data_IF_920539203432
#
_entry.id   IF_920539203432
#
_cell.length_a   1.000
_cell.length_b   1.000
_cell.length_c   1.000
_cell.angle_alpha   90.00
_cell.angle_beta   90.00
_cell.angle_gamma   90.00
#
_symmetry.space_group_name_H-M   'P 1'
#
loop_
_entity.id
_entity.type
_entity.pdbx_description
1 polymer ?
#
# COMPACT_ATOMS: atom_id res chain seq x y z
N UNK A 1 2.66 3.76 8.44
CA UNK A 1 3.59 2.36 8.06
C UNK A 1 2.77 1.40 7.25
N UNK A 2 3.44 0.74 6.34
CA UNK A 2 1.93 0.00 5.68
C UNK A 2 3.48 -1.22 5.18
N UNK A 3 3.97 -1.96 5.96
CA UNK A 3 4.87 -2.84 5.79
C UNK A 3 4.62 -3.91 4.67
N UNK A 4 5.03 -4.72 4.17
CA UNK A 4 6.22 -4.84 3.40
C UNK A 4 6.66 -3.00 2.40
N UNK A 5 5.61 -2.64 2.16
CA UNK A 5 5.75 -1.58 0.85
C UNK A 5 6.69 -0.19 1.83
N UNK A 6 6.20 0.28 3.27
CA UNK A 6 6.94 1.13 3.60
C UNK A 6 6.98 1.11 5.32
N UNK A 7 7.91 0.82 6.29
CA UNK A 7 7.76 1.31 7.64
C UNK A 7 8.99 1.59 8.25
N UNK A 8 8.59 2.04 9.74
CA UNK A 8 9.66 2.74 10.30
C UNK A 8 10.66 2.34 11.48
N UNK A 9 12.13 2.41 11.24
CA UNK A 9 12.99 1.76 12.33
C UNK A 9 13.60 2.79 13.10
N UNK A 10 14.06 2.18 14.40
CA UNK A 10 14.61 3.18 15.21
C UNK A 10 16.53 2.97 15.30
N UNK A 11 16.86 2.18 14.14
CA UNK A 11 18.24 1.87 14.46
C UNK A 11 18.89 1.81 12.93
N UNK A 12 19.43 2.62 12.06
CA UNK A 12 20.12 2.76 10.98
C UNK A 12 20.73 1.04 10.28
N UNK A 13 20.57 0.94 9.16
CA UNK A 13 21.00 0.01 8.54
C UNK A 13 21.28 0.61 7.44
N UNK A 14 22.33 -0.28 6.14
CA UNK A 14 22.50 0.39 4.88
C UNK A 14 21.65 0.44 3.86
N UNK A 15 20.43 -0.32 3.97
CA UNK A 15 19.25 -0.17 3.32
C UNK A 15 18.34 0.95 3.43
N UNK A 16 18.25 1.31 5.05
CA UNK A 16 17.46 2.24 5.21
C UNK A 16 17.84 3.91 5.20
N UNK A 17 16.78 4.81 5.18
CA UNK A 17 16.74 6.32 5.11
C UNK A 17 16.49 7.37 6.01
N UNK A 18 17.07 7.80 6.67
CA UNK A 18 16.75 8.96 7.90
C UNK A 18 15.62 9.46 7.28
N UNK A 19 14.48 9.80 8.28
CA UNK A 19 13.09 10.23 8.37
C UNK A 19 13.08 11.99 8.99
N UNK A 20 13.71 12.87 7.77
CA UNK A 20 14.17 14.21 7.94
C UNK A 20 12.96 14.61 9.18
N UNK A 21 11.77 14.41 9.33
CA UNK A 21 11.36 15.50 10.01
C UNK A 21 11.05 14.30 11.68
N UNK A 22 10.98 13.50 11.68
CA UNK A 22 11.21 12.31 12.86
C UNK A 22 12.52 11.97 13.35
N UNK A 23 13.15 12.49 14.72
CA UNK A 23 14.58 12.50 15.11
C UNK A 23 14.64 10.57 15.45
N UNK A 24 15.97 10.20 15.29
CA UNK A 24 16.41 8.90 15.09
C UNK A 24 15.00 7.88 14.30
N UNK A 25 14.53 8.07 13.71
CA UNK A 25 13.66 7.53 12.70
C UNK A 25 14.40 7.50 11.76
N UNK A 26 14.07 5.82 11.11
CA UNK A 26 14.66 5.76 9.94
C UNK A 26 13.07 4.91 8.99
N UNK A 27 13.27 5.50 7.62
CA UNK A 27 12.30 4.33 6.77
C UNK A 27 12.96 3.14 5.60
N UNK A 28 11.77 2.34 5.76
CA UNK A 28 12.63 0.80 5.32
C UNK A 28 11.52 0.52 4.40
N UNK A 29 11.53 -0.43 3.78
CA UNK A 29 10.48 -1.00 2.30
C UNK A 29 10.73 -0.98 1.18
N UNK A 30 9.49 -1.85 0.85
CA UNK A 30 9.96 -1.48 -1.04
C UNK A 30 9.64 -0.60 -1.67
N UNK A 31 9.04 0.67 -1.15
CA UNK A 31 8.38 1.96 -1.58
C UNK A 31 10.13 2.69 -0.74
N UNK A 32 10.81 2.50 -0.32
CA UNK A 32 11.88 2.89 -0.14
C UNK A 32 12.92 2.81 -1.18
N UNK A 33 13.39 1.73 -1.57
CA UNK A 33 13.54 1.24 -2.71
C UNK A 33 13.66 1.56 -3.92
N UNK A 34 12.41 2.19 -4.33
CA UNK A 34 11.89 2.52 -4.99
C UNK A 34 12.38 3.74 -5.74
N UNK A 35 12.24 4.45 -4.44
CA UNK A 35 13.02 5.92 -3.73
C UNK A 35 13.79 6.34 -4.04
N UNK A 36 15.00 5.32 -3.52
CA UNK A 36 16.15 5.45 -4.18
C UNK A 36 16.74 5.17 -5.62
N UNK A 37 16.30 4.08 -6.04
CA UNK A 37 16.76 4.09 -7.09
C UNK A 37 15.77 5.10 -8.45
N UNK A 38 14.92 5.56 -7.92
CA UNK A 38 14.24 7.47 -8.57
C UNK A 38 15.17 8.06 -8.49
N UNK A 39 15.79 8.73 -6.94
CA UNK A 39 16.88 9.50 -6.75
C UNK A 39 18.15 9.10 -7.33
N UNK A 40 18.60 8.14 -7.32
CA UNK A 40 19.57 7.77 -7.74
C UNK A 40 19.92 7.89 -9.24
N UNK A 41 18.87 7.53 -9.92
CA UNK A 41 18.38 7.88 -11.21
C UNK A 41 18.41 9.44 -12.19
N UNK A 42 18.08 9.96 -11.31
CA UNK A 42 17.64 11.64 -10.66
C UNK A 42 19.14 12.32 -10.79
N UNK A 43 20.41 11.23 -10.20
CA UNK A 43 21.39 12.24 -9.39
C UNK A 43 21.05 13.13 -8.47
N UNK A 44 19.96 12.96 -7.99
CA UNK A 44 19.36 13.42 -6.70
C UNK A 44 19.60 12.67 -5.36
N UNK A 45 19.86 13.98 -4.08
CA UNK A 45 19.58 13.26 -2.48
C UNK A 45 18.19 13.33 -1.88
N UNK A 46 17.85 11.77 -1.68
CA UNK A 46 16.91 11.42 -1.39
C UNK A 46 16.41 11.61 0.44
N UNK A 47 15.11 12.74 0.28
CA UNK A 47 15.08 12.72 1.63
C UNK A 47 13.49 12.52 1.96
N UNK A 48 12.80 11.83 3.02
CA UNK A 48 12.18 11.31 3.03
C UNK A 48 11.79 11.94 4.04
N UNK A 49 10.33 12.15 4.04
CA UNK A 49 9.06 13.10 4.64
C UNK A 49 8.09 12.35 5.32
N UNK A 50 8.21 12.01 6.50
CA UNK A 50 6.47 11.16 7.33
C UNK A 50 5.86 12.30 7.21
N UNK A 51 4.60 11.57 6.56
CA UNK A 51 3.25 12.46 6.49
C UNK A 51 2.09 11.21 6.97
N UNK A 52 0.97 11.94 7.11
CA UNK A 52 -0.65 10.85 7.39
C UNK A 52 -1.13 10.90 6.29
N UNK A 53 -1.66 9.73 5.41
CA UNK A 53 -2.10 9.61 4.65
C UNK A 53 -3.41 11.03 4.14
N UNK A 54 -4.01 10.94 4.75
CA UNK A 54 -4.96 12.15 4.18
C UNK A 54 -4.41 13.43 3.79
N UNK A 55 -2.99 13.87 4.43
CA UNK A 55 -2.02 14.60 3.84
C UNK A 55 -1.02 14.82 2.78
N UNK A 56 -1.44 13.80 2.44
CA UNK A 56 -0.15 13.39 1.10
C UNK A 56 -0.19 14.49 -0.34
N UNK A 57 -1.54 14.30 -0.97
CA UNK A 57 -1.78 15.10 -1.82
C UNK A 57 -1.55 16.94 -1.64
N UNK A 58 -2.45 16.96 -0.39
CA UNK A 58 -1.85 18.63 -0.13
C UNK A 58 -0.43 18.77 0.26
N UNK A 59 0.22 17.90 0.92
CA UNK A 59 1.56 18.22 0.81
C UNK A 59 1.89 18.93 -0.27
N UNK A 60 2.04 17.80 -1.16
CA UNK A 60 2.96 17.53 -2.36
C UNK A 60 2.49 18.58 -3.48
N UNK A 61 1.05 19.34 -3.24
CA UNK A 61 0.57 20.56 -3.89
C UNK A 61 0.84 21.72 -3.23
N UNK A 62 1.35 21.90 -2.15
CA UNK A 62 1.88 22.54 -1.07
C UNK A 62 3.54 22.87 -1.54
N UNK A 63 4.32 22.12 -2.08
CA UNK A 63 5.34 21.51 -2.67
C UNK A 63 6.39 21.61 -1.18
N UNK A 64 5.47 21.08 -0.02
CA UNK A 64 6.47 20.49 1.19
C UNK A 64 7.06 18.92 0.76
N UNK A 65 6.59 18.30 -0.33
CA UNK A 65 7.21 17.03 -0.74
C UNK A 65 6.86 17.17 -2.34
N UNK A 66 8.34 16.26 -3.24
CA UNK A 66 7.93 16.50 -4.14
C UNK A 66 7.75 15.35 -5.11
N UNK A 67 7.36 14.51 -4.49
CA UNK A 67 6.81 13.04 -4.90
C UNK A 67 6.50 12.11 -4.01
N UNK A 68 5.06 11.60 -4.50
CA UNK A 68 4.53 10.67 -3.19
C UNK A 68 4.59 8.99 -3.45
N UNK A 69 5.45 8.43 -2.80
CA UNK A 69 5.79 6.83 -2.75
C UNK A 69 5.51 6.34 -1.63
N UNK A 70 4.24 6.09 -1.36
CA UNK A 70 3.31 5.29 -0.24
C UNK A 70 2.71 4.05 -0.63
N UNK A 71 2.72 3.50 -1.83
CA UNK A 71 1.63 1.89 -2.28
C UNK A 71 0.59 2.96 -2.77
N UNK A 72 0.45 3.69 -3.17
CA UNK A 72 -0.68 5.05 -3.68
C UNK A 72 -1.19 4.43 -4.91
N UNK A 73 -2.33 4.54 -5.26
CA UNK A 73 -2.53 3.83 -6.38
C UNK A 73 -3.57 4.99 -7.09
N UNK A 74 -3.34 4.96 -8.48
CA UNK A 74 -3.64 6.41 -9.73
C UNK A 74 -4.58 5.94 -9.44
N UNK A 75 -6.41 6.52 -9.18
CA UNK A 75 -7.56 6.74 -9.21
C UNK A 75 -7.85 7.43 -9.99
N UNK A 76 -8.72 7.69 -10.74
CA UNK A 76 -9.59 8.75 -11.75
C UNK A 76 -9.77 9.89 -10.42
N UNK A 77 -10.33 9.68 -9.36
CA UNK A 77 -10.49 11.01 -8.16
C UNK A 77 -9.21 11.94 -7.95
N UNK A 78 -8.00 10.85 -7.49
CA UNK A 78 -6.68 11.66 -7.48
C UNK A 78 -6.07 11.96 -8.50
N UNK A 79 -5.92 11.64 -9.55
CA UNK A 79 -5.77 12.18 -11.21
C UNK A 79 -6.63 13.21 -11.26
N UNK A 80 -7.97 14.39 -10.81
CA UNK A 80 -8.19 15.40 -10.87
C UNK A 80 -6.92 16.50 -9.95
N UNK A 81 -6.45 16.00 -8.96
CA UNK A 81 -5.58 17.05 -8.29
C UNK A 81 -4.25 16.30 -8.71
N UNK A 82 -3.43 15.63 -8.95
CA UNK A 82 -2.33 15.19 -9.58
C UNK A 82 -1.90 14.37 -10.43
N UNK A 83 -1.06 14.36 -10.82
CA UNK A 83 -0.81 13.09 -11.76
C UNK A 83 0.09 11.96 -11.58
N UNK A 84 0.42 10.65 -12.39
CA UNK A 84 1.08 9.42 -11.70
C UNK A 84 1.81 9.00 -12.50
N UNK A 85 2.44 8.54 -12.35
CA UNK A 85 3.61 7.43 -13.06
C UNK A 85 3.29 6.40 -13.37
N UNK A 86 3.64 5.16 -14.17
CA UNK A 86 3.56 4.25 -14.49
C UNK A 86 3.42 3.79 -13.43
N UNK A 87 2.59 2.16 -13.33
CA UNK A 87 2.96 1.54 -12.18
C UNK A 87 3.78 0.69 -11.69
N UNK A 88 4.79 0.97 -10.42
CA UNK A 88 6.05 0.58 -9.89
C UNK A 88 5.68 -1.09 -9.37
N UNK A 89 4.03 -0.75 -8.75
CA UNK A 89 4.07 -2.80 -8.62
C UNK A 89 2.53 -2.97 -8.98
N UNK A 90 2.59 -4.09 -9.41
CA UNK A 90 1.01 -4.37 -9.75
C UNK A 90 0.39 -4.94 -8.28
N UNK A 91 -0.90 -4.55 -7.91
CA UNK A 91 -1.83 -5.24 -6.60
C UNK A 91 -2.87 -6.14 -7.07
N UNK A 92 -3.15 -6.50 -6.37
CA UNK A 92 -4.56 -7.37 -6.11
C UNK A 92 -4.88 -7.40 -4.44
N UNK A 93 -6.38 -7.67 -4.41
CA UNK A 93 -6.97 -7.60 -2.87
C UNK A 93 -7.36 -8.40 -2.68
N UNK A 94 -7.65 -9.08 -1.36
CA UNK A 94 -8.35 -10.22 -0.74
C UNK A 94 -8.40 -9.86 0.45
N UNK A 95 -9.13 -10.52 1.40
CA UNK A 95 -9.58 -10.35 2.58
C UNK A 95 -9.14 -11.33 3.65
N UNK A 96 -8.52 -10.51 4.73
CA UNK A 96 -7.63 -11.34 5.79
C UNK A 96 -8.69 -11.59 6.99
N UNK A 97 -8.70 -12.84 7.26
CA UNK A 97 -9.74 -13.50 8.70
C UNK A 97 -9.01 -13.94 9.57
N UNK A 98 -9.45 -14.24 10.53
CA UNK A 98 -9.16 -15.14 11.63
C UNK A 98 -8.82 -16.60 11.29
N UNK A 99 -8.29 -17.56 12.05
CA UNK A 99 -8.19 -18.78 11.26
C UNK A 99 -9.44 -19.93 12.36
N UNK A 100 -10.07 -19.26 12.66
CA UNK A 100 -11.66 -19.91 12.83
C UNK A 100 -12.38 -19.29 12.37
N UNK A 101 -12.03 -18.40 11.07
CA UNK A 101 -13.61 -18.02 10.62
C UNK A 101 -14.35 -18.53 9.60
N UNK A 102 -15.53 -18.73 9.55
CA UNK A 102 -16.71 -19.08 8.96
C UNK A 102 -16.27 -18.79 7.39
N UNK A 103 -15.52 -17.90 7.19
CA UNK A 103 -15.28 -17.60 5.80
C UNK A 103 -14.02 -18.24 4.81
N UNK A 104 -13.23 -18.96 5.87
CA UNK A 104 -12.09 -19.58 5.19
C UNK A 104 -11.96 -20.06 3.71
N UNK A 105 -13.16 -20.87 3.30
CA UNK A 105 -13.13 -21.34 2.39
C UNK A 105 -14.35 -20.81 0.94
N UNK A 106 -14.12 -19.62 1.50
CA UNK A 106 -14.98 -18.59 0.77
C UNK A 106 -14.56 -18.34 -1.14
N UNK A 107 -15.01 -18.64 -1.98
CA UNK A 107 -14.92 -18.68 -3.53
C UNK A 107 -14.53 -17.32 -4.26
N UNK A 108 -15.93 -16.65 -3.23
CA UNK A 108 -15.94 -15.21 -4.02
C UNK A 108 -16.26 -14.24 -2.94
N UNK A 109 -16.11 -13.23 -3.19
CA UNK A 109 -16.39 -11.99 -2.36
C UNK A 109 -17.77 -11.75 -2.02
N UNK A 110 -18.24 -12.21 -2.97
CA UNK A 110 -20.20 -12.81 -2.16
C UNK A 110 -20.21 -13.48 -1.11
N UNK A 111 -19.46 -14.41 -1.21
CA UNK A 111 -19.28 -15.41 0.61
C UNK A 111 -19.43 -14.58 1.44
N UNK A 112 -19.19 -13.18 1.57
CA UNK A 112 -18.97 -12.26 2.66
C UNK A 112 -20.27 -11.87 3.14
N UNK A 113 -21.43 -12.13 2.15
CA UNK A 113 -22.77 -11.21 2.51
C UNK A 113 -22.82 -11.51 4.18
N UNK A 114 -23.24 -10.78 4.26
CA UNK A 114 -23.51 -10.55 6.08
C UNK A 114 -22.18 -10.46 6.95
N UNK A 115 -21.01 -10.70 6.53
CA UNK A 115 -19.73 -9.88 7.76
C UNK A 115 -19.29 -8.37 7.41
N UNK A 116 -18.95 -8.47 8.68
CA UNK A 116 -18.96 -6.87 8.66
C UNK A 116 -17.17 -6.52 8.71
N UNK A 117 -17.00 -6.27 7.48
CA UNK A 117 -15.84 -5.93 7.02
C UNK A 117 -15.27 -4.86 6.80
N UNK A 118 -13.71 -4.37 7.29
CA UNK A 118 -13.12 -2.68 7.20
C UNK A 118 -12.30 -2.72 6.79
N UNK A 119 -12.27 -1.71 5.84
CA UNK A 119 -11.15 -0.41 5.46
C UNK A 119 -10.23 0.32 5.86
N UNK A 120 -9.34 0.53 4.59
CA UNK A 120 -8.52 1.78 5.34
C UNK A 120 -9.58 3.15 4.71
N UNK A 121 -9.79 4.34 6.02
CA UNK A 121 -10.33 5.50 5.15
C UNK A 121 -9.48 6.01 4.22
N UNK A 122 -10.54 6.64 3.11
CA UNK A 122 -9.61 7.23 1.95
C UNK A 122 -8.71 6.38 0.61
N UNK A 123 -9.08 5.11 0.73
CA UNK A 123 -8.41 4.07 -0.42
C UNK A 123 -9.37 3.62 -0.83
N UNK A 124 -9.01 2.63 -2.20
CA UNK A 124 -9.49 2.08 -2.83
C UNK A 124 -9.75 0.12 -1.31
N UNK A 125 -9.11 0.33 -0.36
CA UNK A 125 -9.35 -1.16 0.37
C UNK A 125 -10.83 -0.83 1.10
N UNK A 126 -11.15 0.54 1.11
CA UNK A 126 -12.76 0.67 1.91
C UNK A 126 -13.76 0.78 0.92
N UNK A 127 -13.09 1.81 -0.36
CA UNK A 127 -14.12 1.88 -1.61
C UNK A 127 -14.66 0.19 -2.03
N UNK A 128 -13.83 -1.23 -2.33
CA UNK A 128 -14.12 -2.07 -2.53
C UNK A 128 -15.43 -2.66 -2.09
N UNK A 129 -15.06 -2.58 -0.74
CA UNK A 129 -15.93 -3.68 0.17
C UNK A 129 -17.54 -3.02 -0.62
N UNK A 130 -18.23 -2.27 -0.83
CA UNK A 130 -19.33 -1.74 -1.73
C UNK A 130 -19.60 -2.85 -2.83
N UNK A 131 -18.75 -3.58 -3.20
CA UNK A 131 -18.58 -5.01 -4.18
C UNK A 131 -19.46 -5.98 -3.72
N UNK A 132 -19.12 -6.42 -2.29
CA UNK A 132 -19.94 -7.33 -1.64
C UNK A 132 -21.21 -7.09 -1.33
N UNK A 133 -22.59 -7.51 -2.05
CA UNK A 133 -24.00 -7.45 -1.69
C UNK A 133 -24.11 -7.97 0.26
N UNK A 134 -24.76 -6.94 0.47
CA UNK A 134 -25.67 -6.99 1.81
C UNK A 134 -24.38 -7.51 2.88
N UNK A 135 -23.22 -6.89 2.63
CA UNK A 135 -21.79 -6.71 3.67
C UNK A 135 -21.99 -5.43 4.88
N UNK A 136 -21.78 -5.96 6.33
CA UNK A 136 -21.69 -4.61 7.22
C UNK A 136 -20.32 -4.04 6.70
N UNK A 137 -20.25 -3.04 5.66
CA UNK A 137 -19.56 -2.14 5.80
C UNK A 137 -19.31 -1.39 7.15
N UNK A 138 -18.16 -1.82 7.92
CA UNK A 138 -17.49 -0.95 9.29
C UNK A 138 -17.17 0.42 8.80
N UNK A 139 -17.56 1.18 9.78
CA UNK A 139 -16.89 2.61 9.34
C UNK A 139 -15.16 2.28 9.37
N UNK A 140 -14.55 3.03 8.24
CA UNK A 140 -13.11 2.56 8.04
C UNK A 140 -12.02 3.46 9.06
N UNK A 141 -10.88 2.87 9.19
CA UNK A 141 -9.78 3.56 10.32
C UNK A 141 -8.31 3.95 9.34
N UNK A 142 -7.67 5.05 10.17
CA UNK A 142 -6.64 5.52 9.44
C UNK A 142 -5.79 5.02 9.08
N UNK A 143 -5.44 3.69 9.25
CA UNK A 143 -4.24 3.10 8.41
C UNK A 143 -4.58 1.23 8.79
N UNK A 144 -3.67 0.85 8.38
CA UNK A 144 -3.92 -0.77 7.81
C UNK A 144 -3.16 -1.54 9.45
N UNK A 145 -2.24 -0.64 10.01
CA UNK A 145 -2.23 -1.54 11.47
C UNK A 145 -3.42 -1.27 12.31
N UNK A 146 -3.92 0.03 12.49
CA UNK A 146 -5.26 -0.07 13.15
C UNK A 146 -6.33 -1.24 12.65
N UNK A 147 -6.57 -1.93 11.34
CA UNK A 147 -7.42 -2.68 10.69
C UNK A 147 -6.79 -4.09 11.37
N UNK A 148 -5.49 -4.58 11.15
CA UNK A 148 -4.93 -5.76 11.75
C UNK A 148 -5.67 -5.93 13.63
N UNK A 149 -5.06 -4.39 14.17
CA UNK A 149 -5.82 -4.63 15.12
C UNK A 149 -7.48 -4.98 15.84
N UNK A 150 -8.05 -4.45 14.97
CA UNK A 150 -9.49 -4.37 15.05
C UNK A 150 -9.81 -5.82 14.50
N UNK A 151 -9.27 -6.57 13.44
CA UNK A 151 -9.24 -7.70 13.27
C UNK A 151 -8.78 -8.95 14.33
N UNK A 152 -7.86 -8.43 15.12
CA UNK A 152 -7.39 -9.33 16.13
C UNK A 152 -8.10 -9.34 16.90
N UNK A 153 -8.60 -8.69 17.86
CA UNK A 153 -9.69 -8.01 18.36
C UNK A 153 -10.74 -8.80 18.60
N UNK A 154 -11.11 -9.32 17.21
CA UNK A 154 -12.40 -10.10 16.77
C UNK A 154 -13.74 -8.95 16.38
N UNK A 155 -13.70 -7.77 16.43
CA UNK A 155 -14.24 -6.23 16.29
C UNK A 155 -14.72 -6.19 14.89
N UNK A 156 -13.96 -6.82 13.86
CA UNK A 156 -14.52 -7.01 12.53
C UNK A 156 -14.69 -9.05 11.90
N UNK A 157 -15.06 -9.19 11.18
CA UNK A 157 -15.07 -10.80 10.33
C UNK A 157 -13.88 -10.45 9.42
N UNK A 158 -13.29 -9.88 8.68
CA UNK A 158 -12.61 -9.49 7.43
C UNK A 158 -12.18 -7.97 7.52
N UNK A 159 -10.89 -7.65 7.15
CA UNK A 159 -10.18 -6.77 6.60
C UNK A 159 -10.02 -6.92 5.15
N UNK A 160 -9.80 -5.76 3.95
CA UNK A 160 -9.51 -5.98 2.36
C UNK A 160 -7.83 -5.52 2.87
N UNK A 161 -6.87 -6.29 1.84
CA UNK A 161 -5.69 -5.92 2.09
C UNK A 161 -4.95 -6.43 0.85
N UNK A 162 -4.35 -5.68 0.53
CA UNK A 162 -2.78 -6.29 -0.33
C UNK A 162 -2.67 -7.74 -0.41
N UNK A 163 -3.21 -8.58 -1.54
CA UNK A 163 -2.37 -9.88 -1.13
C UNK A 163 -1.25 -10.19 -0.93
N UNK A 164 -0.53 -9.35 -2.02
CA UNK A 164 0.91 -9.57 -1.43
C UNK A 164 1.32 -8.85 -0.25
N UNK A 165 1.28 -7.68 0.65
CA UNK A 165 1.19 -7.10 1.85
C UNK A 165 0.68 -8.14 2.77
N UNK A 166 -0.06 -9.06 2.80
CA UNK A 166 -1.28 -9.62 3.79
C UNK A 166 0.67 -10.81 4.22
N UNK A 167 1.27 -11.12 3.56
CA UNK A 167 2.56 -12.41 3.24
C UNK A 167 2.92 -11.81 5.03
N UNK A 168 3.23 -10.29 5.22
CA UNK A 168 4.34 -9.99 6.46
C UNK A 168 3.47 -10.14 7.55
N UNK A 169 2.52 -9.91 7.71
CA UNK A 169 1.01 -9.53 8.79
C UNK A 169 0.95 -11.60 8.68
N UNK A 170 0.81 -12.29 7.63
CA UNK A 170 0.32 -13.67 7.83
C UNK A 170 1.84 -14.73 8.79
N UNK A 171 2.81 -14.07 8.46
CA UNK A 171 4.27 -14.74 9.22
C UNK A 171 4.43 -14.49 10.82
N UNK A 172 3.54 -13.30 11.25
CA UNK A 172 4.09 -12.61 11.86
C UNK A 172 2.50 -12.98 13.35
N UNK A 173 1.58 -13.48 12.50
CA UNK A 173 0.80 -13.62 13.14
C UNK A 173 -0.10 -15.03 12.96
N UNK A 174 -0.07 -16.07 13.23
CA UNK A 174 -0.03 -17.43 13.17
C UNK A 174 -1.83 -17.35 12.83
N UNK A 175 -2.96 -16.81 13.63
CA UNK A 175 -4.21 -17.04 13.95
C UNK A 175 -4.90 -16.74 12.77
N UNK A 176 -3.81 -15.40 11.19
CA UNK A 176 -4.55 -15.04 10.25
C UNK A 176 -4.17 -16.09 9.59
N UNK A 177 -5.47 -15.50 8.47
CA UNK A 177 -5.71 -16.30 6.92
C UNK A 177 -5.80 -15.57 5.75
N UNK A 178 -5.28 -15.52 5.14
CA UNK A 178 -5.65 -14.42 3.86
C UNK A 178 -6.43 -15.71 2.62
N UNK A 179 -8.07 -15.00 2.62
CA UNK A 179 -8.74 -15.49 1.40
C UNK A 179 -8.53 -14.58 0.04
N UNK A 180 -8.22 -15.73 -1.25
CA UNK A 180 -7.52 -14.88 -2.13
C UNK A 180 -9.20 -15.24 -3.41
N UNK A 181 -9.12 -15.11 -4.26
CA UNK A 181 -10.26 -15.12 -5.24
C UNK A 181 -9.80 -14.92 -6.66
N UNK A 182 -10.17 -16.31 -7.14
CA UNK A 182 -9.89 -16.26 -8.99
C UNK A 182 -10.63 -15.01 -9.60
N UNK A 183 -10.15 -15.13 -10.85
CA UNK A 183 -9.96 -13.69 -11.84
C UNK A 183 -11.96 -14.15 -12.12
N UNK A 184 -12.28 -13.09 -11.81
CA UNK A 184 -13.94 -12.61 -11.83
C UNK A 184 -14.75 -13.06 -10.57
N UNK A 185 -14.52 -13.64 -9.86
CA UNK A 185 -14.59 -14.35 -8.24
C UNK A 185 -14.06 -12.79 -6.83
N UNK A 186 -13.40 -12.43 -7.22
CA UNK A 186 -13.10 -11.11 -6.76
C UNK A 186 -12.98 -9.56 -6.44
N UNK A 187 -12.24 -8.91 -5.79
CA UNK A 187 -12.99 -7.17 -6.02
C UNK A 187 -11.71 -6.59 -7.76
N UNK A 188 -13.00 -5.78 -8.11
CA UNK A 188 -12.85 -5.34 -9.42
C UNK A 188 -11.78 -3.79 -8.97
N UNK A 189 -10.69 -3.78 -9.40
CA UNK A 189 -9.71 -2.60 -8.94
C UNK A 189 -9.98 -1.46 -9.62
N UNK A 190 -9.76 -0.01 -9.06
CA UNK A 190 -9.79 1.00 -9.64
C UNK A 190 -8.61 1.54 -10.65
N UNK A 191 -7.52 1.26 -9.84
CA UNK A 191 -6.25 0.87 -11.02
C UNK A 191 -5.31 -0.11 -11.04
N UNK A 192 -4.54 -0.85 -12.04
CA UNK A 192 -3.41 -1.65 -11.91
C UNK A 192 -2.49 -2.12 -10.57
N UNK A 193 -2.30 -0.48 -9.50
CA UNK A 193 -1.36 -1.04 -8.97
C UNK A 193 -0.73 0.67 -8.26
N UNK A 194 0.33 0.25 -7.59
CA UNK A 194 0.93 1.23 -7.10
C UNK A 194 1.75 2.41 -7.95
N UNK A 195 1.42 3.72 -7.81
CA UNK A 195 2.14 4.58 -8.79
C UNK A 195 2.84 5.64 -8.04
N UNK A 196 3.81 6.30 -8.78
CA UNK A 196 4.75 7.72 -7.97
C UNK A 196 3.75 8.57 -8.45
N UNK A 197 2.96 9.50 -7.09
CA UNK A 197 2.24 10.86 -7.46
C UNK A 197 3.37 12.15 -7.50
N UNK A 198 2.52 13.07 -8.46
CA UNK A 198 3.34 14.13 -8.83
C UNK A 198 2.63 15.03 -9.10
N UNK A 199 3.04 16.56 -8.72
CA UNK A 199 2.08 17.52 -9.13
C UNK A 199 1.66 17.46 -10.51
N UNK A 200 0.39 18.15 -10.71
CA UNK A 200 0.63 18.52 -12.55
C UNK A 200 1.37 19.44 -13.14
N UNK A 201 2.37 20.02 -12.78
CA UNK A 201 3.21 20.60 -13.32
C UNK A 201 4.42 19.96 -13.82
N UNK A 202 4.47 19.34 -13.05
CA UNK A 202 6.00 17.80 -12.68
C UNK A 202 6.20 16.97 -14.19
N UNK A 203 5.48 17.28 -15.49
CA UNK A 203 5.33 16.49 -16.64
C UNK A 203 6.92 16.14 -16.73
N UNK A 204 8.04 16.92 -16.68
CA UNK A 204 9.26 16.34 -17.20
C UNK A 204 9.84 15.52 -16.28
N UNK A 205 9.59 15.98 -14.45
CA UNK A 205 9.94 14.92 -13.81
C UNK A 205 9.56 13.32 -13.92
N UNK A 206 7.96 13.16 -14.39
CA UNK A 206 7.40 12.09 -14.48
C UNK A 206 8.26 11.35 -15.54
N UNK A 207 8.43 12.08 -16.75
CA UNK A 207 8.89 11.36 -17.77
C UNK A 207 10.32 10.89 -17.30
N UNK A 208 11.09 11.28 -16.61
CA UNK A 208 12.10 10.94 -16.01
C UNK A 208 11.83 10.07 -15.45
N UNK A 209 10.98 9.96 -14.36
CA UNK A 209 10.91 9.02 -13.14
C UNK A 209 9.75 7.75 -14.18
N UNK A 210 9.02 7.82 -14.94
CA UNK A 210 8.83 6.85 -16.16
C UNK A 210 9.90 6.02 -16.51
N UNK A 211 11.04 6.53 -17.10
CA UNK A 211 12.34 6.23 -17.96
C UNK A 211 12.87 5.68 -16.76
N UNK A 212 13.09 6.08 -15.95
CA UNK A 212 13.82 5.12 -14.90
C UNK A 212 13.32 3.58 -14.15
N UNK A 213 11.54 3.90 -13.86
CA UNK A 213 10.59 2.81 -13.63
C UNK A 213 10.87 1.32 -14.66
N UNK A 214 11.10 2.15 -15.79
CA UNK A 214 10.96 0.88 -17.26
C UNK A 214 12.67 0.28 -17.33
N UNK A 215 13.40 1.01 -16.58
CA UNK A 215 14.92 0.42 -16.52
C UNK A 215 14.90 -0.80 -15.11
N UNK A 216 13.90 -0.97 -14.42
CA UNK A 216 13.82 -1.53 -13.16
C UNK A 216 13.22 -2.82 -13.72
N UNK A 217 13.51 -4.13 -13.93
CA UNK A 217 13.35 -4.97 -14.50
C UNK A 217 12.73 -5.91 -13.40
N UNK A 218 11.51 -7.36 -14.19
CA UNK A 218 11.01 -7.64 -13.05
C UNK A 218 12.00 -8.50 -11.99
N UNK A 219 12.58 -9.21 -12.11
CA UNK A 219 13.60 -9.92 -11.23
C UNK A 219 14.53 -8.92 -10.36
N UNK A 220 14.79 -7.33 -10.48
CA UNK A 220 14.90 -6.70 -9.77
C UNK A 220 13.83 -6.01 -8.74
N UNK A 221 12.46 -6.21 -9.68
CA UNK A 221 11.37 -5.47 -8.53
C UNK A 221 11.38 -6.72 -7.33
N UNK A 222 11.15 -7.81 -8.35
CA UNK A 222 10.96 -9.71 -7.04
C UNK A 222 11.74 -9.50 -5.97
N UNK A 223 13.43 -8.96 -6.49
CA UNK A 223 14.37 -8.95 -5.42
C UNK A 223 14.41 -7.79 -4.40
N UNK A 224 13.90 -6.89 -4.43
CA UNK A 224 13.83 -5.60 -3.79
C UNK A 224 12.10 -5.70 -3.21
N UNK A 225 11.24 -6.49 -3.48
CA UNK A 225 10.42 -6.86 -2.45
C UNK A 225 10.51 -8.12 -1.48
N UNK A 226 11.49 -8.90 -2.34
CA UNK A 226 11.78 -9.98 -0.92
C UNK A 226 12.01 -9.51 -0.30
N UNK A 227 13.21 -8.44 -0.52
CA UNK A 227 14.36 -7.97 0.49
C UNK A 227 13.62 -7.21 1.50
N UNK A 228 12.19 -6.29 1.12
CA UNK A 228 11.33 -5.75 2.29
C UNK A 228 10.40 -6.82 2.64
N UNK A 229 10.23 -8.08 2.28
CA UNK A 229 9.56 -8.98 2.96
C UNK A 229 10.26 -9.56 4.05
N UNK A 230 11.79 -9.65 3.81
CA UNK A 230 12.24 -10.54 4.72
C UNK A 230 13.62 -9.47 6.03
N UNK A 231 13.04 -8.30 5.85
CA UNK A 231 13.49 -7.31 6.39
C UNK A 231 12.70 -6.68 7.85
N UNK A 232 11.40 -7.49 7.78
CA UNK A 232 10.33 -7.08 8.67
C UNK A 232 10.57 -7.18 9.89
#
# INVERSE_FOLDING_TARGET
AYAPNNWQESEATDSNVPVENVAGAYAEGYDVQIAKAIADGLGKELVIVKLSWDGLIDALNQGQIDAIIAGMMDTAERRESINFSEPYRETTYGLMVLADSPYLNATSIQDFSGAAVLGQQGTALDDVIEQIEGVDHLSPVGSVPDMISRLQQGTCDAIVINVENAQGYLASNPNFRLVTFDEGSGFTLPAKGSCVGLRKSDNELLDQINTILSGIDDDARAAMWQAAVDGQ
#
